data_IF_705906469952
#
_entry.id   IF_705906469952
#
_cell.length_a   1.000
_cell.length_b   1.000
_cell.length_c   1.000
_cell.angle_alpha   90.00
_cell.angle_beta   90.00
_cell.angle_gamma   90.00
#
_symmetry.space_group_name_H-M   'P 1'
#
loop_
_entity.id
_entity.type
_entity.pdbx_description
1 polymer ?
#
# COMPACT_ATOMS: atom_id res chain seq x y z
N UNK A 1 3.13 -11.17 -5.46
CA UNK A 1 3.70 -11.73 -6.65
C UNK A 1 4.69 -11.32 -7.22
N UNK A 2 5.90 -12.03 -7.78
CA UNK A 2 7.30 -11.24 -8.32
C UNK A 2 7.60 -11.13 -9.93
N UNK A 3 7.41 -10.10 -10.40
CA UNK A 3 7.32 -9.95 -11.90
C UNK A 3 9.17 -10.40 -12.11
N UNK A 4 9.31 -11.00 -13.46
CA UNK A 4 9.99 -11.75 -13.83
C UNK A 4 11.38 -10.98 -14.49
N UNK A 5 11.22 -9.78 -14.03
CA UNK A 5 12.50 -8.52 -14.62
C UNK A 5 13.16 -8.27 -12.84
N UNK A 6 14.60 -8.26 -13.23
CA UNK A 6 15.73 -7.97 -12.27
C UNK A 6 15.72 -6.51 -12.05
N UNK A 7 15.22 -5.23 -12.73
CA UNK A 7 15.12 -4.09 -12.74
C UNK A 7 13.65 -3.25 -11.89
N UNK A 8 13.40 -3.86 -10.81
CA UNK A 8 13.18 -3.06 -9.71
C UNK A 8 11.70 -2.65 -9.71
N UNK A 9 10.49 -3.15 -10.57
CA UNK A 9 9.32 -2.95 -10.79
C UNK A 9 8.41 -3.13 -9.76
N UNK A 10 7.54 -2.49 -9.33
CA UNK A 10 6.01 -3.02 -8.18
C UNK A 10 6.34 -4.97 -7.73
N UNK A 11 6.63 -4.78 -6.52
CA UNK A 11 5.87 -5.77 -6.11
C UNK A 11 5.23 -6.02 -4.57
N UNK A 12 3.89 -6.83 -5.04
CA UNK A 12 2.97 -7.30 -4.20
C UNK A 12 3.11 -8.27 -2.96
N UNK A 13 2.66 -8.07 -2.08
CA UNK A 13 2.78 -9.01 -0.63
C UNK A 13 1.06 -9.01 -0.19
N UNK A 14 0.76 -10.08 -0.38
CA UNK A 14 -0.92 -10.69 0.28
C UNK A 14 -0.54 -11.64 1.25
N UNK A 15 -1.69 -10.76 2.43
CA UNK A 15 -1.93 -11.59 3.74
C UNK A 15 -3.36 -11.86 3.79
N UNK A 16 -3.90 -13.07 3.97
CA UNK A 16 -5.02 -13.53 3.95
C UNK A 16 -5.21 -13.81 5.56
N UNK A 17 -6.30 -12.93 6.50
CA UNK A 17 -6.61 -13.67 7.65
C UNK A 17 -7.80 -14.22 7.79
N UNK A 18 -7.62 -15.09 8.41
CA UNK A 18 -9.39 -15.57 8.96
C UNK A 18 -9.47 -16.51 10.08
N UNK A 19 -10.46 -16.67 10.82
CA UNK A 19 -11.02 -17.49 12.23
C UNK A 19 -11.12 -18.81 11.53
N UNK A 20 -11.41 -19.08 10.11
CA UNK A 20 -11.57 -20.47 9.54
C UNK A 20 -10.10 -21.51 9.15
N UNK A 21 -9.52 -20.80 9.12
CA UNK A 21 -8.49 -21.70 9.21
C UNK A 21 -7.77 -21.68 7.23
N UNK A 22 -8.14 -20.86 6.56
CA UNK A 22 -8.18 -20.67 4.94
C UNK A 22 -6.52 -20.57 4.43
N UNK A 23 -6.02 -21.28 4.32
CA UNK A 23 -4.57 -20.69 3.50
C UNK A 23 -4.19 -20.37 2.25
N UNK A 24 -5.06 -20.52 1.13
CA UNK A 24 -5.14 -20.04 -0.21
C UNK A 24 -5.52 -18.83 -0.75
N UNK A 25 -5.22 -18.38 -1.04
CA UNK A 25 -5.18 -17.06 -1.94
C UNK A 25 -7.25 -16.61 -2.01
N UNK A 26 -7.62 -16.28 -1.39
CA UNK A 26 -9.52 -15.66 -1.49
C UNK A 26 -9.54 -14.95 -2.73
N UNK A 27 -9.01 -14.11 -3.22
CA UNK A 27 -9.17 -13.41 -4.78
C UNK A 27 -9.97 -12.02 -4.28
N UNK A 28 -10.06 -10.94 -4.74
CA UNK A 28 -10.54 -9.34 -4.03
C UNK A 28 -9.44 -9.25 -3.21
N UNK A 29 -8.95 -7.75 -2.98
CA UNK A 29 -8.81 -7.19 -2.12
C UNK A 29 -9.41 -6.27 -1.07
N UNK A 30 -9.58 -6.48 0.29
CA UNK A 30 -10.40 -5.78 1.33
C UNK A 30 -9.61 -4.37 1.78
N UNK A 31 -8.22 -4.72 1.91
CA UNK A 31 -7.21 -3.66 2.24
C UNK A 31 -6.18 -3.82 1.65
N UNK A 32 -5.46 -2.77 0.54
CA UNK A 32 -5.26 -2.22 0.05
C UNK A 32 -3.85 -1.08 0.86
N UNK A 33 -2.91 -1.21 0.62
CA UNK A 33 -1.63 -0.42 1.21
C UNK A 33 -0.83 -0.28 0.05
N UNK A 34 -1.05 1.33 -0.33
CA UNK A 34 -0.24 1.30 -1.89
C UNK A 34 0.56 2.57 -1.29
N UNK A 35 2.00 2.29 -1.70
CA UNK A 35 3.02 2.98 -1.22
C UNK A 35 4.15 3.31 -2.75
N UNK A 36 4.10 3.29 -3.71
CA UNK A 36 4.26 3.00 -5.21
C UNK A 36 3.64 3.45 -6.28
N UNK A 37 4.40 4.76 -6.30
CA UNK A 37 2.50 5.50 -7.71
C UNK A 37 2.62 4.97 -8.73
N UNK A 38 3.97 4.17 -9.42
CA UNK A 38 3.55 3.57 -10.29
C UNK A 38 2.44 2.17 -10.59
N UNK A 39 2.22 1.72 -9.43
CA UNK A 39 1.39 0.54 -9.18
C UNK A 39 -0.08 1.43 -8.99
N UNK A 40 -0.32 2.56 -7.91
CA UNK A 40 -1.51 3.23 -7.11
C UNK A 40 -2.65 3.00 -8.06
N UNK A 41 -2.51 3.27 -9.46
CA UNK A 41 -3.90 3.41 -10.43
C UNK A 41 -4.47 1.78 -10.34
N UNK A 42 -3.45 0.90 -10.94
CA UNK A 42 -4.34 -0.60 -10.19
C UNK A 42 -4.51 -1.07 -9.05
N UNK A 43 -3.55 -0.68 -8.36
CA UNK A 43 -3.89 -0.93 -6.54
C UNK A 43 -5.07 -0.88 -6.47
N UNK A 44 -5.69 0.38 -6.51
CA UNK A 44 -7.15 0.88 -6.14
C UNK A 44 -8.49 0.41 -6.74
N UNK A 45 -7.88 -0.39 -8.04
CA UNK A 45 -9.10 -1.04 -8.44
C UNK A 45 -9.04 -2.52 -7.65
N UNK A 46 -8.43 -3.08 -7.64
CA UNK A 46 -8.32 -3.96 -7.17
C UNK A 46 -9.10 -4.59 -5.94
N UNK A 47 -8.95 -3.23 -5.54
CA UNK A 47 -9.51 -2.90 -4.13
C UNK A 47 -11.07 -3.32 -4.29
N UNK A 48 -11.29 -4.27 -3.41
CA UNK A 48 -13.17 -4.44 -3.06
C UNK A 48 -14.38 -3.30 -3.13
N UNK A 49 -15.63 -3.63 -3.65
CA UNK A 49 -16.39 -2.54 -2.66
C UNK A 49 -16.97 -2.54 -1.01
N UNK A 50 -16.26 -1.32 -0.32
CA UNK A 50 -16.40 -1.57 1.14
C UNK A 50 -14.89 -1.96 1.48
N UNK A 51 -13.92 -1.45 0.87
CA UNK A 51 -12.79 -1.86 1.32
C UNK A 51 -11.91 -0.46 1.49
N UNK A 52 -10.79 -0.47 1.69
CA UNK A 52 -10.00 0.15 2.25
C UNK A 52 -8.46 0.81 1.43
N UNK A 53 -8.47 1.97 0.97
CA UNK A 53 -7.26 2.65 0.67
C UNK A 53 -6.25 3.01 1.16
N UNK A 54 -4.83 2.23 1.52
CA UNK A 54 -4.40 3.34 2.81
C UNK A 54 -2.98 3.69 1.54
N UNK A 55 -2.91 4.91 1.53
CA UNK A 55 -1.78 5.95 1.13
C UNK A 55 -0.89 6.46 1.94
N UNK A 56 0.24 6.74 1.08
CA UNK A 56 1.16 8.23 1.90
C UNK A 56 0.46 9.04 1.05
N UNK A 57 0.28 10.34 1.68
CA UNK A 57 -0.39 11.73 1.15
C UNK A 57 0.69 12.75 1.49
N UNK A 58 1.87 12.27 1.78
CA UNK A 58 2.84 12.86 1.98
C UNK A 58 2.82 14.16 0.21
N UNK A 59 2.29 13.36 -0.56
CA UNK A 59 2.08 13.80 -1.66
C UNK A 59 0.16 14.12 -2.27
N UNK A 60 -0.50 14.52 -2.79
CA UNK A 60 -1.98 14.85 -3.02
C UNK A 60 -2.09 13.46 -3.72
N UNK A 61 -3.20 12.80 -3.55
CA UNK A 61 -4.06 11.85 -4.14
C UNK A 61 -4.65 12.59 -5.54
N UNK A 62 -4.23 11.89 -6.77
CA UNK A 62 -4.83 12.51 -8.17
C UNK A 62 -6.02 11.64 -8.20
N UNK A 63 -7.47 13.08 -8.02
CA UNK A 63 -8.75 13.08 -8.25
C UNK A 63 -9.22 11.74 -9.03
N UNK A 64 -8.73 11.43 -10.21
CA UNK A 64 -8.96 10.43 -10.82
C UNK A 64 -8.74 8.91 -10.23
N UNK A 65 -8.33 9.12 -9.03
CA UNK A 65 -7.95 7.49 -8.67
C UNK A 65 -9.68 7.60 -7.04
N UNK A 66 -9.82 8.71 -6.93
CA UNK A 66 -11.41 8.24 -5.92
C UNK A 66 -11.74 7.60 -6.69
N UNK A 67 -12.67 6.69 -5.29
CA UNK A 67 -13.62 6.21 -5.48
C UNK A 67 -14.66 6.24 -4.65
N UNK A 68 -16.09 6.27 -4.27
CA UNK A 68 -16.94 6.33 -3.97
C UNK A 68 -17.41 5.53 -3.00
N UNK A 69 -16.72 4.24 -3.42
CA UNK A 69 -17.10 2.72 -3.08
C UNK A 69 -16.73 2.31 -2.04
N UNK A 70 -14.86 3.33 -1.86
CA UNK A 70 -13.67 2.91 -1.36
C UNK A 70 -13.39 4.06 0.03
N UNK A 71 -13.19 3.78 1.07
CA UNK A 71 -12.46 3.91 2.29
C UNK A 71 -10.88 4.29 1.88
N UNK A 72 -10.65 5.56 1.55
CA UNK A 72 -9.50 6.40 1.43
C UNK A 72 -9.10 6.61 2.51
N UNK A 73 -7.31 6.44 3.24
CA UNK A 73 -6.84 6.74 3.90
C UNK A 73 -5.35 7.14 3.84
N UNK A 74 -5.46 8.68 4.28
CA UNK A 74 -3.78 9.22 3.77
C UNK A 74 -3.06 9.22 5.35
N UNK A 75 -1.69 8.57 5.00
CA UNK A 75 -0.70 8.45 6.24
C UNK A 75 0.38 9.22 5.12
N UNK A 76 0.83 10.05 6.29
CA UNK A 76 2.16 10.63 5.61
C UNK A 76 3.09 10.48 6.05
N UNK A 77 3.93 8.93 5.11
CA UNK A 77 4.46 7.98 5.82
C UNK A 77 6.07 8.27 5.48
N UNK A 78 6.13 9.00 4.29
CA UNK A 78 7.82 9.81 4.12
C UNK A 78 8.04 10.80 4.98
N UNK A 79 6.72 11.85 5.30
CA UNK A 79 7.09 13.31 6.05
C UNK A 79 8.03 12.55 7.39
N UNK A 80 7.06 11.27 8.00
CA UNK A 80 7.17 10.81 9.52
C UNK A 80 8.42 10.27 8.95
N UNK A 81 8.93 9.33 8.40
CA UNK A 81 10.29 9.01 8.44
C UNK A 81 11.45 10.47 8.25
N UNK A 82 11.53 11.26 7.19
CA UNK A 82 12.25 12.54 6.97
C UNK A 82 12.59 13.15 8.33
N UNK A 83 11.53 13.32 9.12
CA UNK A 83 11.44 14.37 10.31
C UNK A 83 12.21 13.40 11.45
N UNK A 84 12.05 11.87 12.07
CA UNK A 84 12.54 10.87 12.67
C UNK A 84 14.00 10.81 12.55
N UNK A 85 14.22 10.21 10.77
CA UNK A 85 15.29 9.42 10.69
C UNK A 85 16.65 10.73 9.74
N UNK A 86 17.82 10.80 10.69
CA UNK A 86 18.31 11.71 9.63
C UNK A 86 19.17 10.87 8.53
N UNK A 87 19.60 9.84 8.66
CA UNK A 87 20.46 8.51 7.92
C UNK A 87 19.42 8.29 6.64
N UNK A 88 19.65 8.26 5.75
CA UNK A 88 19.05 8.08 4.86
C UNK A 88 18.45 6.87 4.55
N UNK A 89 19.28 6.26 4.95
CA UNK A 89 19.11 3.97 4.47
C UNK A 89 18.16 4.04 5.57
N UNK A 90 17.72 4.67 6.93
CA UNK A 90 16.93 4.40 7.81
C UNK A 90 15.72 4.93 7.51
N UNK A 91 15.36 5.90 6.87
CA UNK A 91 13.94 6.84 6.09
C UNK A 91 14.03 5.74 5.08
N UNK A 92 14.51 4.96 4.67
CA UNK A 92 14.08 4.57 3.84
C UNK A 92 13.82 2.44 3.99
N UNK A 93 14.40 1.81 5.06
CA UNK A 93 13.96 0.89 5.62
C UNK A 93 13.39 1.52 6.62
N UNK A 94 13.19 2.24 7.56
CA UNK A 94 11.77 2.26 8.37
C UNK A 94 10.19 2.85 7.46
N UNK A 95 10.61 2.82 6.39
CA UNK A 95 9.31 3.54 5.89
C UNK A 95 8.05 2.32 6.16
N UNK A 96 9.19 0.64 5.96
CA UNK A 96 8.24 -0.48 5.85
C UNK A 96 7.66 -0.88 6.95
N UNK A 97 8.26 -0.46 8.29
CA UNK A 97 7.70 -0.39 9.63
C UNK A 97 6.60 0.14 9.76
N UNK A 98 6.25 1.34 9.59
CA UNK A 98 5.53 2.64 10.13
C UNK A 98 4.48 1.99 9.68
N UNK A 99 3.86 1.61 8.41
CA UNK A 99 2.27 1.22 7.90
C UNK A 99 2.15 -0.08 8.58
N UNK A 100 3.05 -1.03 8.97
CA UNK A 100 2.81 -2.35 9.77
C UNK A 100 2.30 -1.56 11.57
N UNK A 101 2.24 -1.10 11.95
CA UNK A 101 2.18 -0.41 13.31
C UNK A 101 0.00 0.05 13.00
#
# INVERSE_FOLDING_TARGET
IFPSNIQGLPTWYEVRVSEKGYLGRRGGVDIALSVNPQSMAQDIQEVEPGGYFVYDNTKPLDLRLLRDDVSIIGIPLTRICNEEYKDPRRRQLFKNVIYVG
#
